data_IF_339677268998
#
_entry.id   IF_339677268998
#
_cell.length_a   1.000
_cell.length_b   1.000
_cell.length_c   1.000
_cell.angle_alpha   90.00
_cell.angle_beta   90.00
_cell.angle_gamma   90.00
#
_symmetry.space_group_name_H-M   'P 1'
#
loop_
_entity.id
_entity.type
_entity.pdbx_description
1 polymer ?
#
# COMPACT_ATOMS: atom_id res chain seq x y z
N UNK A 1 -18.01 52.41 -41.26
CA UNK A 1 -18.87 51.34 -40.91
C UNK A 1 -18.86 50.11 -41.55
N UNK A 2 -18.70 49.01 -40.74
CA UNK A 2 -19.20 48.00 -41.70
C UNK A 2 -18.21 47.05 -42.31
N UNK A 3 -17.73 46.35 -41.59
CA UNK A 3 -17.00 45.01 -41.88
C UNK A 3 -17.66 43.52 -41.31
N UNK A 4 -18.68 43.27 -41.93
CA UNK A 4 -19.02 41.75 -41.51
C UNK A 4 -18.18 40.71 -41.90
N UNK A 5 -17.30 39.60 -41.39
CA UNK A 5 -17.37 38.52 -42.26
C UNK A 5 -16.76 37.32 -40.74
N UNK A 6 -18.23 36.29 -41.02
CA UNK A 6 -17.89 34.95 -39.85
C UNK A 6 -17.23 34.07 -40.45
N UNK A 7 -15.94 33.35 -39.87
CA UNK A 7 -15.69 31.71 -39.50
C UNK A 7 -15.60 31.87 -38.05
N UNK A 8 -16.14 30.37 -37.92
CA UNK A 8 -15.99 29.32 -38.48
C UNK A 8 -15.03 28.28 -37.08
N UNK A 9 -15.60 27.43 -36.21
CA UNK A 9 -15.80 27.04 -35.15
C UNK A 9 -13.86 26.10 -35.63
N UNK A 10 -12.95 25.68 -34.23
CA UNK A 10 -12.60 24.30 -34.11
C UNK A 10 -12.39 23.91 -32.81
N UNK A 11 -13.35 23.19 -31.45
CA UNK A 11 -12.73 22.79 -30.67
C UNK A 11 -11.35 21.59 -30.47
N UNK A 12 -10.42 21.88 -29.88
CA UNK A 12 -9.43 21.13 -29.28
C UNK A 12 -9.92 20.14 -29.03
N UNK A 13 -9.56 18.81 -29.16
CA UNK A 13 -10.34 17.67 -28.81
C UNK A 13 -9.06 17.24 -27.69
N UNK A 14 -9.42 17.07 -26.58
CA UNK A 14 -8.94 16.67 -25.27
C UNK A 14 -7.91 15.20 -25.76
N UNK A 15 -7.01 14.37 -26.42
CA UNK A 15 -6.95 13.48 -26.37
C UNK A 15 -6.55 12.36 -25.33
N UNK A 16 -6.49 11.24 -25.07
CA UNK A 16 -6.43 10.94 -23.71
C UNK A 16 -4.76 10.93 -23.59
N UNK A 17 -4.48 11.03 -22.24
CA UNK A 17 -2.81 10.58 -22.26
C UNK A 17 -2.50 9.53 -21.80
N UNK A 18 -1.88 9.06 -22.90
CA UNK A 18 -1.16 7.68 -22.81
C UNK A 18 0.35 7.87 -22.28
N UNK A 19 -0.09 7.32 -20.74
CA UNK A 19 1.11 6.92 -19.73
C UNK A 19 2.06 6.20 -20.74
N UNK A 20 3.50 6.84 -21.14
CA UNK A 20 4.54 6.34 -21.43
C UNK A 20 5.12 5.60 -20.60
N UNK A 21 5.12 4.47 -20.45
CA UNK A 21 6.07 3.63 -19.18
C UNK A 21 7.36 3.96 -20.39
N UNK A 22 8.16 4.80 -19.70
CA UNK A 22 9.54 4.93 -19.67
C UNK A 22 10.14 4.61 -18.22
N UNK A 23 9.98 2.90 -18.08
CA UNK A 23 10.76 3.03 -17.23
C UNK A 23 12.22 3.59 -16.96
N UNK A 24 12.67 4.82 -16.61
CA UNK A 24 13.60 5.31 -16.50
C UNK A 24 14.63 4.81 -15.29
N UNK A 25 15.83 4.29 -15.30
CA UNK A 25 16.50 4.20 -13.95
C UNK A 25 16.16 4.52 -12.37
N UNK A 26 16.01 3.41 -11.53
CA UNK A 26 15.26 4.07 -10.46
C UNK A 26 13.25 4.27 -10.15
N UNK A 27 12.76 3.69 -11.36
CA UNK A 27 11.38 3.44 -11.24
C UNK A 27 11.20 2.23 -10.56
N UNK A 28 10.32 2.44 -9.31
CA UNK A 28 9.65 0.85 -8.87
C UNK A 28 8.28 0.46 -9.28
N UNK A 29 8.14 -0.16 -10.01
CA UNK A 29 7.15 -0.53 -10.78
C UNK A 29 6.11 -1.48 -10.03
N UNK A 30 5.34 -1.93 -10.22
CA UNK A 30 4.06 -3.27 -9.78
C UNK A 30 4.52 -4.63 -9.69
N UNK A 31 5.17 -4.73 -10.75
CA UNK A 31 6.41 -6.35 -11.21
C UNK A 31 6.88 -6.49 -10.05
N UNK A 32 8.05 -5.37 -9.78
CA UNK A 32 8.85 -5.16 -8.77
C UNK A 32 8.14 -5.95 -7.50
N UNK A 33 6.99 -5.10 -7.20
CA UNK A 33 6.51 -5.61 -6.19
C UNK A 33 5.59 -6.89 -5.78
N UNK A 34 5.37 -7.19 -6.42
CA UNK A 34 5.11 -9.10 -6.96
C UNK A 34 6.09 -9.77 -6.47
N UNK A 35 7.34 -9.68 -7.00
CA UNK A 35 8.42 -10.49 -7.12
C UNK A 35 8.95 -10.10 -5.26
N UNK A 36 8.44 -9.20 -4.62
CA UNK A 36 8.78 -9.32 -3.71
C UNK A 36 8.23 -9.25 -2.36
N UNK A 37 7.17 -9.57 -2.47
CA UNK A 37 5.77 -10.02 -1.91
C UNK A 37 6.03 -10.95 -0.72
N UNK A 38 6.53 -12.15 -1.47
CA UNK A 38 7.24 -13.36 -0.62
C UNK A 38 8.75 -13.38 -0.48
N UNK A 39 9.24 -13.21 0.46
CA UNK A 39 10.80 -12.67 0.58
C UNK A 39 11.14 -14.17 0.58
N UNK A 40 12.38 -14.91 0.51
CA UNK A 40 13.34 -15.88 0.33
C UNK A 40 13.31 -16.61 1.66
N UNK A 41 12.90 -15.55 2.48
CA UNK A 41 12.72 -16.34 4.42
C UNK A 41 11.39 -17.51 4.44
N UNK A 42 11.38 -18.20 5.22
CA UNK A 42 10.55 -18.80 6.10
C UNK A 42 10.49 -18.30 7.63
N UNK A 43 9.20 -18.40 8.02
CA UNK A 43 9.58 -18.31 9.35
C UNK A 43 7.74 -18.55 9.58
N UNK A 44 7.47 -19.16 10.37
CA UNK A 44 5.76 -19.66 10.67
C UNK A 44 5.60 -19.53 12.36
N UNK A 45 4.60 -18.85 12.89
CA UNK A 45 4.41 -19.31 13.94
C UNK A 45 3.37 -20.91 14.26
N UNK A 46 4.06 -21.38 14.95
CA UNK A 46 3.08 -22.99 15.14
C UNK A 46 1.94 -22.61 16.62
N UNK A 47 2.12 -21.13 17.47
CA UNK A 47 1.35 -21.27 18.30
C UNK A 47 0.41 -19.96 18.49
N UNK A 48 -0.33 -19.96 19.16
CA UNK A 48 -0.58 -18.20 18.89
C UNK A 48 0.59 -17.57 20.04
N UNK A 49 1.25 -18.26 20.96
CA UNK A 49 2.09 -17.25 22.48
C UNK A 49 2.98 -16.94 21.48
N UNK A 50 3.77 -17.84 20.34
CA UNK A 50 5.12 -17.59 20.07
C UNK A 50 4.66 -16.45 18.58
N UNK A 51 3.68 -16.17 17.83
CA UNK A 51 2.92 -15.12 17.34
C UNK A 51 3.22 -14.24 17.72
N UNK A 52 2.61 -14.10 19.16
CA UNK A 52 2.68 -12.78 20.07
C UNK A 52 4.20 -12.68 19.78
N UNK A 53 4.83 -13.43 20.34
CA UNK A 53 6.03 -13.44 20.87
C UNK A 53 7.07 -12.46 19.12
N UNK A 54 6.81 -12.60 18.55
CA UNK A 54 7.71 -13.03 17.16
C UNK A 54 7.10 -11.66 16.88
N UNK A 55 5.85 -11.06 16.45
CA UNK A 55 5.42 -9.48 16.37
C UNK A 55 5.98 -8.70 17.86
N UNK A 56 5.53 -9.13 18.66
CA UNK A 56 6.50 -7.80 19.61
C UNK A 56 8.16 -7.99 19.23
N UNK A 57 8.77 -8.62 19.02
CA UNK A 57 10.21 -8.44 18.80
C UNK A 57 10.52 -7.83 17.55
N UNK A 58 9.44 -8.01 16.32
CA UNK A 58 9.69 -7.01 14.96
C UNK A 58 8.88 -5.61 15.79
N UNK A 59 8.09 -5.23 16.31
CA UNK A 59 7.55 -3.88 16.84
C UNK A 59 8.74 -3.74 17.32
N UNK A 60 9.61 -4.05 18.30
CA UNK A 60 10.58 -3.48 19.11
C UNK A 60 12.24 -3.08 17.73
N UNK A 61 12.31 -3.61 17.25
CA UNK A 61 13.04 -3.80 15.92
C UNK A 61 12.98 -2.13 15.24
N UNK A 62 11.49 -2.31 14.44
CA UNK A 62 10.95 -1.75 13.86
C UNK A 62 11.03 -0.15 14.86
N UNK A 63 10.31 -0.21 16.09
CA UNK A 63 10.51 0.85 16.78
C UNK A 63 11.67 1.63 17.76
N UNK A 64 13.52 0.57 17.06
CA UNK A 64 13.98 0.88 17.76
C UNK A 64 14.80 1.54 17.59
N UNK A 65 16.29 1.98 17.40
CA UNK A 65 17.35 2.48 17.10
C UNK A 65 17.29 2.97 15.30
N UNK A 66 17.17 4.26 14.61
CA UNK A 66 17.36 4.67 13.87
C UNK A 66 18.04 4.63 12.71
N UNK A 67 19.60 3.88 13.44
CA UNK A 67 20.60 3.76 12.93
C UNK A 67 21.09 2.32 12.27
N UNK A 68 20.17 1.40 12.82
CA UNK A 68 20.16 0.00 12.71
C UNK A 68 18.76 -0.27 11.34
N UNK A 69 19.58 0.48 10.27
CA UNK A 69 17.74 0.80 9.29
C UNK A 69 17.82 -0.89 8.44
N UNK A 70 19.10 -1.28 8.70
CA UNK A 70 18.68 -3.07 8.06
C UNK A 70 18.11 -3.54 8.33
N UNK A 71 18.20 -3.98 9.95
CA UNK A 71 17.80 -4.44 10.46
C UNK A 71 16.19 -4.36 10.45
N UNK A 72 15.53 -2.93 10.48
CA UNK A 72 14.29 -2.78 10.14
C UNK A 72 13.95 -3.25 8.48
N UNK A 73 14.62 -3.19 7.69
CA UNK A 73 14.07 -3.78 6.61
C UNK A 73 13.97 -5.36 6.78
N UNK A 74 15.06 -5.97 7.22
CA UNK A 74 14.57 -7.59 7.05
C UNK A 74 13.20 -8.01 8.39
N UNK A 75 13.36 -6.87 9.72
CA UNK A 75 12.32 -7.27 10.02
C UNK A 75 10.58 -6.55 9.45
N UNK A 76 11.03 -6.10 8.18
CA UNK A 76 9.46 -5.90 7.38
C UNK A 76 9.29 -6.90 6.49
N UNK A 77 10.39 -7.63 6.21
CA UNK A 77 10.60 -8.71 5.35
C UNK A 77 9.90 -10.12 6.01
N UNK A 78 10.84 -10.04 7.28
CA UNK A 78 9.88 -11.60 8.24
C UNK A 78 8.46 -11.01 8.35
N UNK A 79 7.91 -9.65 8.87
CA UNK A 79 6.60 -9.71 9.14
C UNK A 79 5.90 -10.31 7.52
N UNK A 80 6.53 -10.05 6.43
CA UNK A 80 5.46 -10.33 4.91
C UNK A 80 5.65 -12.33 5.21
N UNK A 81 6.71 -12.74 5.49
CA UNK A 81 7.12 -14.41 5.34
C UNK A 81 6.02 -14.74 6.70
N UNK A 82 6.04 -13.95 7.44
CA UNK A 82 4.99 -14.73 8.36
C UNK A 82 3.89 -14.79 8.46
N UNK A 83 3.20 -13.44 7.35
CA UNK A 83 1.62 -13.62 6.57
C UNK A 83 1.41 -14.38 5.97
N UNK A 84 2.65 -14.74 4.98
CA UNK A 84 2.74 -15.73 3.93
C UNK A 84 2.27 -16.60 4.51
N UNK A 85 2.62 -17.20 5.44
CA UNK A 85 3.02 -18.75 6.08
C UNK A 85 1.56 -18.64 6.70
N UNK A 86 0.84 -18.17 7.10
CA UNK A 86 -0.33 -17.77 7.63
C UNK A 86 -0.67 -17.21 9.07
N UNK A 87 0.09 -16.55 9.25
CA UNK A 87 0.07 -15.75 10.75
C UNK A 87 -1.29 -14.99 10.98
N UNK A 88 -2.30 -14.59 9.73
CA UNK A 88 -3.03 -13.78 9.31
C UNK A 88 -4.34 -14.59 9.95
N UNK A 89 -4.61 -16.28 9.79
CA UNK A 89 -5.27 -17.17 10.43
C UNK A 89 -5.60 -17.27 12.00
N UNK A 90 -4.78 -16.58 12.73
CA UNK A 90 -4.35 -16.41 13.85
C UNK A 90 -5.29 -15.54 14.20
N UNK A 91 -6.31 -15.23 15.31
CA UNK A 91 -7.64 -14.35 16.29
C UNK A 91 -6.35 -13.01 16.49
N UNK A 92 -5.43 -13.40 17.07
CA UNK A 92 -4.15 -12.52 17.65
C UNK A 92 -4.00 -11.75 16.82
N UNK A 93 -3.51 -12.21 15.90
CA UNK A 93 -2.94 -11.45 14.59
C UNK A 93 -3.63 -10.49 13.95
N UNK A 94 -5.14 -9.72 14.49
CA UNK A 94 -5.35 -8.48 14.34
C UNK A 94 -5.09 -7.48 15.39
N UNK A 95 -5.59 -7.55 16.71
CA UNK A 95 -4.73 -6.62 17.73
C UNK A 95 -3.28 -6.17 17.59
N UNK A 96 -2.47 -7.91 16.82
CA UNK A 96 -0.91 -7.62 16.82
C UNK A 96 -0.80 -6.34 15.98
N UNK A 97 -1.36 -6.17 14.54
CA UNK A 97 -1.51 -5.66 13.43
C UNK A 97 -1.50 -4.03 13.90
N UNK A 98 -2.51 -4.01 14.69
CA UNK A 98 -3.08 -2.49 15.08
C UNK A 98 -1.51 -2.22 16.48
N UNK A 99 -1.08 -2.85 16.72
CA UNK A 99 0.18 -2.10 17.40
C UNK A 99 1.65 -1.98 16.23
N UNK A 100 1.32 -2.39 15.19
CA UNK A 100 2.26 -2.32 14.05
C UNK A 100 2.38 -0.80 13.18
N UNK A 101 1.05 -0.64 13.42
CA UNK A 101 0.66 0.95 13.06
C UNK A 101 1.74 2.07 13.18
N UNK A 102 2.15 2.45 14.10
CA UNK A 102 2.98 3.44 14.40
C UNK A 102 4.40 2.83 13.93
N UNK A 103 4.77 1.81 14.44
CA UNK A 103 6.17 1.56 13.28
C UNK A 103 6.18 1.10 11.92
N UNK A 104 5.00 0.91 11.82
CA UNK A 104 4.71 1.19 10.38
C UNK A 104 5.08 2.42 9.27
N UNK A 105 4.19 3.08 10.18
CA UNK A 105 4.10 4.53 9.67
C UNK A 105 5.72 5.36 9.83
N UNK A 106 6.41 4.98 11.06
CA UNK A 106 8.01 5.53 11.37
C UNK A 106 8.71 4.57 10.22
N UNK A 107 8.75 3.76 9.44
CA UNK A 107 9.32 3.28 8.52
C UNK A 107 8.83 3.89 6.97
N UNK A 108 7.75 4.48 6.90
CA UNK A 108 7.29 5.22 5.48
C UNK A 108 8.03 6.33 5.64
N UNK A 109 8.28 7.34 7.10
CA UNK A 109 8.89 8.31 7.00
C UNK A 109 10.01 8.71 6.92
N UNK A 110 10.94 6.98 6.78
CA UNK A 110 12.46 7.23 7.20
C UNK A 110 13.37 7.98 5.62
N UNK A 111 14.52 8.31 6.00
CA UNK A 111 15.05 9.23 5.22
C UNK A 111 15.84 8.05 4.09
N UNK A 112 15.78 7.01 4.48
CA UNK A 112 16.84 5.92 3.48
C UNK A 112 15.50 5.21 2.39
N UNK A 113 15.50 5.33 1.46
CA UNK A 113 14.72 5.01 0.55
C UNK A 113 14.81 3.47 0.24
N UNK A 114 15.68 2.66 1.09
CA UNK A 114 15.80 1.23 1.12
C UNK A 114 14.50 1.10 2.44
N UNK A 115 14.98 1.79 2.93
CA UNK A 115 13.58 1.34 4.24
C UNK A 115 12.04 1.42 3.81
N UNK A 116 11.96 2.81 2.82
CA UNK A 116 10.67 3.41 2.93
C UNK A 116 10.33 2.53 1.84
N UNK A 117 11.36 1.91 0.45
CA UNK A 117 10.51 0.82 -0.35
C UNK A 117 10.54 -0.21 0.32
N UNK A 118 11.20 -0.75 1.10
CA UNK A 118 10.54 -1.93 2.00
C UNK A 118 9.38 -1.53 2.83
N UNK A 119 9.49 -0.92 3.36
CA UNK A 119 7.94 -0.44 3.59
C UNK A 119 6.79 -0.39 2.86
N UNK A 120 6.94 0.28 1.68
CA UNK A 120 5.70 0.00 1.04
C UNK A 120 5.95 -1.11 0.30
N UNK A 121 6.31 -1.87 0.18
CA UNK A 121 6.30 -3.46 -0.06
C UNK A 121 5.15 -4.41 0.93
N UNK A 122 5.39 -3.91 1.95
CA UNK A 122 5.08 -4.30 2.96
C UNK A 122 3.56 -4.11 3.25
N UNK A 123 3.66 -2.90 3.15
CA UNK A 123 1.88 -2.53 2.95
C UNK A 123 1.24 -2.90 2.12
N UNK A 124 1.56 -2.92 0.71
CA UNK A 124 0.98 -3.44 -0.15
C UNK A 124 0.65 -4.72 -0.19
N UNK A 125 1.67 -6.08 0.21
CA UNK A 125 1.17 -7.05 0.29
C UNK A 125 -0.08 -7.25 1.69
N UNK A 126 0.25 -6.40 2.80
CA UNK A 126 -0.72 -6.41 3.47
C UNK A 126 -2.02 -6.46 3.41
N UNK A 127 -1.77 -5.46 2.63
CA UNK A 127 -3.46 -5.24 1.93
C UNK A 127 -4.23 -5.73 1.38
N UNK A 128 -3.44 -6.51 0.03
CA UNK A 128 -3.86 -7.66 -0.28
C UNK A 128 -3.93 -8.99 0.84
N UNK A 129 -3.53 -9.27 1.19
CA UNK A 129 -3.70 -10.38 2.17
C UNK A 129 -4.89 -10.48 3.36
N UNK A 130 -4.91 -9.29 3.79
CA UNK A 130 -6.08 -8.80 5.11
C UNK A 130 -6.69 -8.38 4.76
N UNK A 131 -7.12 -8.23 3.00
CA UNK A 131 -8.27 -6.89 3.09
C UNK A 131 -9.19 -5.81 3.56
N UNK A 132 -10.13 -5.78 4.05
CA UNK A 132 -10.95 -5.34 5.00
C UNK A 132 -10.49 -5.19 6.68
N UNK A 133 -9.95 -5.98 6.57
CA UNK A 133 -8.92 -6.27 8.17
C UNK A 133 -7.79 -5.23 8.27
N UNK A 134 -7.21 -4.47 6.69
CA UNK A 134 -6.17 -3.88 6.83
C UNK A 134 -6.91 -1.95 6.76
N UNK A 135 -8.32 -2.13 7.05
CA UNK A 135 -8.74 -0.56 6.58
C UNK A 135 -8.19 0.43 7.58
N UNK A 136 -8.29 -0.02 9.04
CA UNK A 136 -7.38 1.28 9.85
C UNK A 136 -6.12 1.71 9.40
N UNK A 137 -5.83 1.16 9.33
CA UNK A 137 -3.83 0.47 9.35
C UNK A 137 -3.68 1.53 7.56
N UNK A 138 -4.91 0.84 6.27
CA UNK A 138 -4.54 1.90 5.02
C UNK A 138 -5.16 2.87 5.15
N UNK A 139 -5.94 3.73 6.26
CA UNK A 139 -6.28 4.99 6.41
C UNK A 139 -4.95 6.24 7.10
N UNK A 140 -4.32 5.38 8.11
CA UNK A 140 -3.41 6.14 8.37
C UNK A 140 -2.24 6.08 7.69
N UNK A 141 -1.90 4.72 6.73
CA UNK A 141 -0.91 5.09 5.94
C UNK A 141 -0.85 5.55 4.74
N UNK A 142 -2.33 6.38 4.09
CA UNK A 142 -2.64 6.43 2.79
C UNK A 142 -2.49 7.87 3.23
N UNK A 143 -2.40 8.94 4.11
CA UNK A 143 -1.99 10.18 4.69
C UNK A 143 -0.62 10.23 4.41
N UNK A 144 0.71 9.04 4.87
CA UNK A 144 1.80 9.18 4.86
C UNK A 144 2.43 9.65 3.12
N UNK A 145 1.63 7.86 2.24
CA UNK A 145 2.26 8.03 1.01
C UNK A 145 1.69 9.20 0.51
N UNK A 146 0.75 9.98 0.83
CA UNK A 146 -0.14 11.31 -0.10
C UNK A 146 1.25 12.06 0.33
N UNK A 147 1.85 12.26 0.93
CA UNK A 147 3.02 13.19 1.68
C UNK A 147 4.63 12.35 0.17
N UNK A 148 4.47 11.43 0.70
CA UNK A 148 5.78 10.86 -0.36
C UNK A 148 5.70 10.61 -1.51
N UNK A 149 4.67 10.95 -2.22
CA UNK A 149 4.37 11.37 -3.38
C UNK A 149 4.97 12.61 -4.02
N UNK A 150 5.06 13.39 -3.31
CA UNK A 150 5.60 14.54 -3.66
C UNK A 150 7.20 14.93 -2.95
N UNK A 151 8.01 13.75 -2.68
CA UNK A 151 9.42 13.56 -2.44
C UNK A 151 9.93 13.74 -3.91
N UNK A 152 10.71 14.46 -4.05
CA UNK A 152 12.08 14.46 -4.96
C UNK A 152 12.35 13.29 -5.43
N UNK A 153 12.90 12.17 -4.20
CA UNK A 153 13.55 10.84 -4.63
C UNK A 153 12.56 9.72 -5.35
N UNK A 154 12.70 9.89 -6.76
CA UNK A 154 12.46 9.15 -7.47
C UNK A 154 11.54 7.47 -6.87
N UNK A 155 12.94 7.08 -6.51
CA UNK A 155 12.53 5.60 -5.82
C UNK A 155 11.47 5.82 -4.63
N UNK A 156 11.36 6.76 -3.66
CA UNK A 156 9.92 6.98 -2.55
C UNK A 156 8.81 7.07 -3.38
N UNK A 157 9.41 8.30 -4.40
CA UNK A 157 7.63 8.52 -4.32
C UNK A 157 6.75 7.43 -5.78
N UNK A 158 7.76 6.44 -6.30
CA UNK A 158 7.21 5.50 -7.37
C UNK A 158 6.50 4.62 -6.19
N UNK A 159 7.22 4.14 -5.51
CA UNK A 159 7.04 3.40 -4.58
C UNK A 159 5.86 3.26 -3.58
N UNK A 160 5.83 4.68 -3.51
CA UNK A 160 4.54 5.37 -2.38
C UNK A 160 3.09 4.96 -3.88
N UNK A 161 3.15 5.39 -4.84
CA UNK A 161 2.67 5.41 -5.97
C UNK A 161 1.81 4.05 -6.40
N UNK A 162 2.84 2.87 -6.60
CA UNK A 162 2.25 1.64 -6.62
C UNK A 162 1.46 1.28 -5.00
N UNK A 163 2.29 1.32 -4.01
CA UNK A 163 1.84 0.91 -2.78
C UNK A 163 0.24 1.61 -2.45
N UNK A 164 0.00 3.10 -2.89
CA UNK A 164 -1.51 3.38 -3.24
C UNK A 164 -2.40 2.54 -3.58
N UNK A 165 -1.85 2.14 -4.74
CA UNK A 165 -2.38 1.53 -6.09
C UNK A 165 -3.32 -0.03 -5.22
N UNK A 166 -2.12 -0.65 -4.74
CA UNK A 166 -2.53 -1.50 -4.12
C UNK A 166 -3.99 -1.53 -3.43
N UNK A 167 -3.69 -0.40 -2.20
CA UNK A 167 -4.14 -0.14 -1.34
C UNK A 167 -5.75 0.17 -1.56
N UNK A 168 -5.99 0.76 -2.59
CA UNK A 168 -7.48 1.58 -4.01
C UNK A 168 -7.73 0.22 -4.40
N UNK A 169 -6.87 -0.74 -5.08
CA UNK A 169 -7.49 -1.68 -5.57
C UNK A 169 -8.20 -2.53 -4.49
N UNK A 170 -8.09 -2.77 -3.76
CA UNK A 170 -8.47 -3.67 -2.57
C UNK A 170 -9.55 -2.74 -2.32
N UNK A 171 -9.78 -1.86 -1.41
CA UNK A 171 -11.10 -1.12 -1.27
C UNK A 171 -11.97 -1.43 -2.75
N UNK A 172 -11.91 -0.85 -3.81
CA UNK A 172 -12.49 -0.82 -4.88
C UNK A 172 -12.89 -2.61 -5.02
N UNK A 173 -12.08 -3.89 -5.24
CA UNK A 173 -12.26 -4.94 -5.15
C UNK A 173 -13.63 -5.21 -4.21
N UNK A 174 -13.26 -5.02 -2.33
CA UNK A 174 -14.36 -4.64 -1.74
C UNK A 174 -15.91 -4.08 -2.12
N UNK A 175 -15.78 -3.04 -2.61
CA UNK A 175 -17.05 -2.40 -3.32
C UNK A 175 -17.61 -3.44 -4.15
N UNK A 176 -17.17 -3.68 -4.68
CA UNK A 176 -17.50 -5.09 -6.47
C UNK A 176 -18.18 -6.09 -5.50
N UNK A 177 -17.28 -6.77 -4.79
CA UNK A 177 -17.57 -7.88 -3.91
C UNK A 177 -19.27 -7.76 -3.03
N UNK A 178 -19.12 -6.68 -2.21
CA UNK A 178 -19.99 -6.32 -1.23
C UNK A 178 -21.30 -5.55 -1.82
N UNK A 179 -20.88 -5.08 -3.41
CA UNK A 179 -22.25 -5.63 -3.75
C UNK A 179 -23.35 -6.69 -4.18
N UNK A 180 -22.53 -8.23 -4.19
CA UNK A 180 -22.38 -8.85 -4.32
C UNK A 180 -23.20 -10.08 -3.36
N UNK A 181 -23.16 -9.34 -1.91
CA UNK A 181 -23.79 -9.56 -0.42
C UNK A 181 -24.20 -8.49 -0.25
N UNK A 182 -25.45 -8.26 -0.64
CA UNK A 182 -26.78 -7.19 -0.19
C UNK A 182 -27.85 -8.05 -1.22
N UNK A 183 -28.63 -9.52 -0.58
CA UNK A 183 -29.65 -10.22 -1.01
C UNK A 183 -30.63 -9.87 0.05
N UNK A 184 -30.46 -9.00 1.45
CA UNK A 184 -31.37 -8.67 2.73
C UNK A 184 -31.53 -6.78 2.97
N UNK A 185 -30.52 -6.11 2.24
CA UNK A 185 -30.45 -4.73 3.42
C UNK A 185 -31.00 -3.54 2.36
N UNK A 186 -32.59 -3.55 1.40
CA UNK A 186 -33.22 -2.70 0.24
C UNK A 186 -32.71 -1.37 1.51
N UNK A 187 -31.55 -0.75 1.07
CA UNK A 187 -31.65 0.64 0.27
C UNK A 187 -30.24 1.62 -0.42
N UNK A 188 -30.61 1.97 -1.73
CA UNK A 188 -29.38 2.36 -2.49
C UNK A 188 -28.57 3.69 -1.94
N UNK A 189 -27.23 3.04 -2.40
CA UNK A 189 -25.64 3.88 -2.58
C UNK A 189 -26.35 4.32 -3.80
N UNK A 190 -26.64 5.47 -3.98
CA UNK A 190 -26.06 6.74 -5.47
C UNK A 190 -25.34 6.41 -6.29
N UNK A 191 -25.37 5.80 -7.46
CA UNK A 191 -24.72 6.45 -8.35
C UNK A 191 -24.19 7.56 -8.69
N UNK A 192 -23.01 8.59 -8.27
CA UNK A 192 -22.36 9.42 -8.62
C UNK A 192 -21.14 9.48 -9.86
N UNK A 193 -21.75 9.14 -10.65
CA UNK A 193 -20.65 9.04 -11.51
C UNK A 193 -20.72 10.63 -11.93
N UNK A 194 -19.26 11.34 -12.47
CA UNK A 194 -19.09 12.07 -13.14
C UNK A 194 -18.56 11.21 -14.11
#
# INVERSE_FOLDING_TARGET
MSRYASDGLERKHSGPLKSSNSAGAGAVDEDVFYQSFVPAMSISAYSPKELVEIVNRLKEILSGNPEEWEKRVDALKTLRALVANGAAQFDEFVPLLKTLEVPLDTCLRDLRSSVVREACITVAYLSQELKNRFDRCAESVLQTLIILLSNSAKIMASSANVAMRFILEVSARIWQHGLVYCSHCGYPRSCTTF
#
